data_IF_598773653317
#
_entry.id   IF_598773653317
#
_cell.length_a   1.000
_cell.length_b   1.000
_cell.length_c   1.000
_cell.angle_alpha   90.00
_cell.angle_beta   90.00
_cell.angle_gamma   90.00
#
_symmetry.space_group_name_H-M   'P 1'
#
loop_
_entity.id
_entity.type
_entity.pdbx_description
1 polymer ?
#
# COMPACT_ATOMS: atom_id res chain seq x y z
N UNK A 1 13.37 2.23 -6.39
CA UNK A 1 14.52 1.38 -5.63
C UNK A 1 13.07 1.14 -4.39
N UNK A 2 12.63 -0.40 -4.35
CA UNK A 2 12.38 -0.54 -3.73
C UNK A 2 12.65 -1.42 -2.63
N UNK A 3 12.94 -1.88 -1.56
CA UNK A 3 13.72 -2.86 -0.68
C UNK A 3 12.06 -2.82 0.26
N UNK A 4 11.19 -3.51 0.55
CA UNK A 4 10.83 -4.67 1.78
C UNK A 4 9.57 -5.51 0.83
N UNK A 5 9.99 -6.62 1.27
CA UNK A 5 9.00 -7.43 0.54
C UNK A 5 7.58 -7.22 1.34
N UNK A 6 6.62 -6.50 1.00
CA UNK A 6 5.42 -6.38 1.74
C UNK A 6 4.42 -7.40 0.96
N UNK A 7 5.11 -8.84 0.97
CA UNK A 7 4.27 -9.69 0.58
C UNK A 7 3.36 -9.44 -1.11
N UNK A 8 3.60 -8.84 -1.32
CA UNK A 8 3.25 -8.41 -3.15
C UNK A 8 1.84 -7.37 -2.67
N UNK A 9 1.11 -6.66 -1.54
CA UNK A 9 0.53 -5.91 -1.09
C UNK A 9 0.85 -4.57 -1.63
N UNK A 10 1.86 -4.11 -1.89
CA UNK A 10 2.78 -2.50 -1.54
C UNK A 10 2.68 -2.32 -3.27
N UNK A 11 1.73 -1.09 -3.27
CA UNK A 11 1.35 -0.44 -4.81
C UNK A 11 2.45 1.07 -4.93
N UNK A 12 2.56 1.74 -4.18
CA UNK A 12 3.14 3.19 -4.05
C UNK A 12 4.34 3.93 -3.21
N UNK A 13 4.55 2.05 -2.70
CA UNK A 13 5.51 2.68 -0.74
C UNK A 13 5.28 3.87 -0.29
N UNK A 14 6.27 4.71 0.30
CA UNK A 14 6.38 5.83 1.28
C UNK A 14 7.35 6.26 0.31
N UNK A 15 6.95 7.42 -0.21
CA UNK A 15 7.58 8.37 -0.82
C UNK A 15 7.82 9.47 -0.50
N UNK A 16 8.50 10.76 -0.24
CA UNK A 16 9.16 11.86 0.49
C UNK A 16 9.84 12.92 0.15
N UNK A 17 9.82 12.66 -1.57
CA UNK A 17 10.53 13.09 -2.28
C UNK A 17 9.98 14.75 -2.32
N UNK A 18 8.65 15.18 -2.12
CA UNK A 18 8.10 16.51 -2.02
C UNK A 18 8.81 17.25 -0.69
N UNK A 19 9.46 16.84 0.09
CA UNK A 19 10.42 17.25 1.45
C UNK A 19 11.69 17.96 0.90
N UNK A 20 12.29 17.66 -0.14
CA UNK A 20 12.97 17.63 -0.94
C UNK A 20 13.08 18.88 -1.49
N UNK A 21 11.67 19.27 -2.14
CA UNK A 21 11.27 20.25 -3.13
C UNK A 21 12.53 21.58 -2.66
N UNK A 22 12.46 22.44 -3.20
CA UNK A 22 13.54 23.22 -3.00
C UNK A 22 12.74 24.67 -2.71
N UNK A 23 11.62 25.17 -3.17
CA UNK A 23 10.50 25.96 -2.88
C UNK A 23 10.46 25.89 -1.66
N UNK A 24 9.81 27.27 -0.59
CA UNK A 24 9.68 27.19 0.68
C UNK A 24 8.01 26.61 0.86
N UNK A 25 7.02 26.34 -0.31
CA UNK A 25 5.67 25.72 -0.06
C UNK A 25 5.84 25.09 -1.20
N UNK A 26 5.62 23.78 -1.48
CA UNK A 26 5.43 22.88 -2.65
C UNK A 26 4.44 22.02 -2.17
N UNK A 27 3.37 21.90 -3.46
CA UNK A 27 2.33 20.58 -3.41
C UNK A 27 2.67 19.53 -4.48
N UNK A 28 1.79 18.51 -4.26
CA UNK A 28 2.04 17.17 -4.61
C UNK A 28 0.61 16.37 -5.11
N UNK A 29 0.40 16.35 -6.20
CA UNK A 29 -0.74 15.40 -6.69
C UNK A 29 -0.37 14.52 -7.84
N UNK A 30 -0.85 13.26 -7.54
CA UNK A 30 0.07 12.12 -8.42
C UNK A 30 -1.42 11.35 -8.34
N UNK A 31 -1.25 10.11 -9.54
CA UNK A 31 -2.43 9.71 -9.36
C UNK A 31 -2.07 8.49 -10.26
N UNK A 32 -1.50 7.35 -9.80
CA UNK A 32 -1.03 6.23 -11.21
C UNK A 32 -1.99 5.43 -11.20
N UNK A 33 -2.32 4.85 -12.67
CA UNK A 33 -2.98 3.48 -13.02
C UNK A 33 -2.42 2.35 -12.98
N UNK A 34 -2.33 1.28 -12.55
CA UNK A 34 -2.09 -0.06 -12.62
C UNK A 34 -2.64 -1.31 -13.30
N UNK A 35 -2.63 -1.39 -14.59
CA UNK A 35 -3.56 -2.46 -14.97
C UNK A 35 -2.34 -3.96 -14.97
N UNK A 36 -2.63 -4.69 -13.39
CA UNK A 36 -1.52 -6.11 -13.47
C UNK A 36 -2.21 -7.05 -14.63
N UNK A 37 -1.60 -8.04 -15.45
CA UNK A 37 -1.88 -9.11 -15.73
C UNK A 37 -1.41 -9.81 -15.13
N UNK A 38 -2.36 -10.75 -14.44
CA UNK A 38 -2.02 -11.80 -13.64
C UNK A 38 -3.24 -12.65 -13.92
N UNK A 39 -3.21 -13.69 -14.21
CA UNK A 39 -3.80 -14.96 -14.28
C UNK A 39 -3.39 -16.90 -13.39
N UNK A 40 -4.50 -17.26 -12.78
CA UNK A 40 -4.50 -18.48 -12.28
C UNK A 40 -4.60 -19.62 -13.37
N UNK A 41 -3.90 -20.65 -13.34
CA UNK A 41 -4.64 -21.78 -14.05
C UNK A 41 -4.15 -23.21 -13.28
N UNK A 42 -4.95 -24.12 -14.02
CA UNK A 42 -4.99 -25.34 -12.98
C UNK A 42 -5.51 -25.08 -11.77
N UNK A 43 -6.04 -24.36 -11.79
CA UNK A 43 -7.09 -24.42 -10.75
C UNK A 43 -8.17 -25.64 -10.27
N UNK A 44 -7.85 -26.22 -8.64
CA UNK A 44 -8.31 -27.21 -8.35
C UNK A 44 -8.97 -26.86 -7.04
N UNK A 45 -10.11 -27.72 -6.57
CA UNK A 45 -11.43 -27.46 -5.33
C UNK A 45 -10.27 -28.23 -3.92
N UNK A 46 -10.89 -28.32 -3.12
CA UNK A 46 -10.89 -29.08 -1.84
C UNK A 46 -10.57 -30.21 -2.51
N UNK A 47 -9.47 -30.73 -1.57
CA UNK A 47 -8.88 -32.29 -1.88
C UNK A 47 -8.20 -32.28 -3.39
N UNK A 48 -7.94 -31.36 -4.18
CA UNK A 48 -7.25 -31.61 -5.32
C UNK A 48 -8.09 -32.08 -6.37
N UNK A 49 -9.48 -31.87 -6.09
CA UNK A 49 -10.58 -32.46 -7.24
C UNK A 49 -11.33 -30.92 -8.10
N UNK A 50 -11.98 -30.53 -9.02
CA UNK A 50 -12.77 -29.49 -9.67
C UNK A 50 -13.49 -29.64 -8.71
N UNK A 51 -14.37 -28.66 -8.57
CA UNK A 51 -15.58 -28.74 -7.57
C UNK A 51 -16.99 -28.92 -8.80
N UNK A 52 -16.94 -29.34 -10.04
CA UNK A 52 -18.08 -29.97 -10.53
C UNK A 52 -18.24 -29.08 -11.97
N UNK A 53 -18.42 -29.65 -12.65
CA UNK A 53 -19.24 -29.16 -13.90
C UNK A 53 -19.77 -27.82 -14.38
N UNK A 54 -18.94 -26.74 -15.12
CA UNK A 54 -19.56 -25.96 -15.04
C UNK A 54 -18.20 -24.51 -14.50
N UNK A 55 -17.22 -25.39 -13.59
CA UNK A 55 -16.16 -24.38 -13.03
C UNK A 55 -14.86 -23.88 -13.77
N UNK A 56 -14.71 -23.20 -13.63
CA UNK A 56 -12.98 -22.93 -14.42
C UNK A 56 -12.22 -23.48 -14.25
N UNK A 57 -11.19 -23.91 -15.10
CA UNK A 57 -9.67 -24.15 -14.29
C UNK A 57 -8.80 -23.07 -14.53
N UNK A 58 -9.41 -21.80 -14.75
CA UNK A 58 -8.69 -20.53 -15.32
C UNK A 58 -9.31 -19.64 -14.72
N UNK A 59 -8.81 -18.58 -14.14
CA UNK A 59 -9.63 -17.15 -13.75
C UNK A 59 -8.31 -16.26 -13.85
N UNK A 60 -8.97 -14.94 -13.72
CA UNK A 60 -7.79 -13.55 -13.95
C UNK A 60 -8.05 -13.39 -12.31
N UNK A 61 -6.75 -12.78 -12.05
CA UNK A 61 -5.88 -13.12 -10.65
C UNK A 61 -5.56 -11.19 -10.27
N UNK A 62 -6.06 -10.19 -11.08
CA UNK A 62 -5.65 -9.27 -10.77
C UNK A 62 -7.05 -8.31 -11.15
N UNK A 63 -7.37 -7.55 -10.46
CA UNK A 63 -8.03 -5.94 -10.80
C UNK A 63 -7.21 -5.25 -11.42
N UNK A 64 -7.89 -3.82 -12.15
CA UNK A 64 -6.64 -2.71 -12.06
C UNK A 64 -7.21 -1.68 -11.07
N UNK A 65 -6.08 -0.87 -10.83
CA UNK A 65 -6.54 0.16 -9.97
C UNK A 65 -6.04 1.19 -10.09
N UNK A 66 -6.14 2.14 -8.91
CA UNK A 66 -5.64 3.71 -8.99
C UNK A 66 -4.96 3.47 -7.93
N UNK A 67 -3.95 4.66 -7.55
CA UNK A 67 -2.86 4.92 -6.92
C UNK A 67 -2.64 6.21 -6.42
N UNK A 68 -3.27 6.58 -5.46
CA UNK A 68 -3.66 8.65 -5.14
C UNK A 68 -2.53 8.66 -4.42
N UNK A 69 -2.11 9.51 -4.64
CA UNK A 69 -0.67 10.61 -3.49
C UNK A 69 -1.24 12.13 -3.68
N UNK A 70 -1.45 12.42 -2.46
CA UNK A 70 -1.38 14.33 -2.66
C UNK A 70 -0.39 14.89 -1.06
N UNK A 71 0.33 15.55 -1.90
CA UNK A 71 1.37 16.10 -0.42
C UNK A 71 1.33 17.71 -0.53
N UNK A 72 1.66 18.59 0.78
CA UNK A 72 2.12 19.52 0.88
C UNK A 72 3.25 19.50 1.88
N UNK A 73 3.97 20.41 1.62
CA UNK A 73 5.17 20.94 2.14
C UNK A 73 5.59 22.45 2.53
N UNK A 74 5.81 22.72 3.27
CA UNK A 74 5.98 23.98 4.19
C UNK A 74 7.63 24.13 5.02
N UNK A 75 8.35 25.64 4.58
CA UNK A 75 9.27 25.61 5.31
C UNK A 75 8.60 26.37 6.84
N UNK A 76 8.92 25.99 7.48
CA UNK A 76 8.36 26.53 8.73
C UNK A 76 9.00 27.45 9.83
N UNK A 77 10.02 27.07 9.57
CA UNK A 77 11.54 27.72 9.84
C UNK A 77 12.95 27.81 9.04
N UNK A 78 13.53 28.42 8.78
CA UNK A 78 14.90 28.56 8.51
C UNK A 78 16.18 27.43 8.95
N UNK A 79 15.52 26.53 7.60
CA UNK A 79 16.48 25.05 7.72
C UNK A 79 15.59 23.76 8.18
N UNK A 80 14.58 23.76 8.43
CA UNK A 80 13.14 23.21 8.71
C UNK A 80 11.91 23.20 8.18
N UNK A 81 11.77 21.88 7.19
CA UNK A 81 10.90 21.54 6.40
C UNK A 81 10.09 20.86 6.61
N UNK A 82 8.68 20.86 6.66
CA UNK A 82 7.85 20.03 6.71
C UNK A 82 7.18 19.63 6.02
N UNK A 83 6.41 18.48 5.75
CA UNK A 83 5.45 17.64 4.65
C UNK A 83 4.22 17.20 5.77
N UNK A 84 2.86 17.50 5.16
CA UNK A 84 2.11 16.25 4.71
C UNK A 84 1.48 15.55 3.90
N UNK A 85 1.21 14.84 3.84
CA UNK A 85 0.80 13.48 2.76
C UNK A 85 -0.02 12.61 3.48
N UNK A 86 -0.97 12.22 1.89
CA UNK A 86 -1.56 11.10 2.11
C UNK A 86 -1.64 10.49 0.55
N UNK A 87 -1.90 9.16 1.04
CA UNK A 87 -1.35 7.89 0.00
C UNK A 87 -2.01 6.27 0.26
N UNK A 88 -2.19 6.00 -0.57
CA UNK A 88 -1.98 4.17 -0.48
C UNK A 88 -1.40 3.09 -0.82
N UNK A 89 -0.85 3.67 0.29
CA UNK A 89 0.90 2.49 -0.19
C UNK A 89 0.45 1.00 -0.14
N UNK A 90 -0.71 0.43 0.28
CA UNK A 90 -0.73 -0.91 -0.03
C UNK A 90 -2.23 -1.24 -0.63
N UNK A 91 -3.01 -2.30 -0.85
CA UNK A 91 -3.52 -2.81 -1.55
C UNK A 91 -3.53 -4.15 -2.27
N UNK A 92 -4.95 -4.80 -2.18
CA UNK A 92 -5.09 -5.84 -3.49
C UNK A 92 -6.30 -6.36 -3.83
N UNK A 93 -6.37 -6.13 -5.02
CA UNK A 93 -7.65 -6.20 -5.76
C UNK A 93 -7.38 -7.56 -6.34
N UNK A 94 -8.28 -8.57 -6.37
CA UNK A 94 -8.49 -9.63 -6.91
C UNK A 94 -10.23 -10.23 -7.03
N UNK A 95 -10.70 -10.59 -8.50
CA UNK A 95 -11.91 -11.11 -8.67
C UNK A 95 -12.09 -12.28 -9.51
N UNK A 96 -11.46 -13.18 -9.51
CA UNK A 96 -11.78 -14.33 -10.42
C UNK A 96 -13.13 -15.00 -10.38
N UNK A 97 -13.85 -14.62 -9.44
CA UNK A 97 -15.60 -15.01 -10.15
C UNK A 97 -15.91 -15.90 -9.12
N UNK A 98 -17.09 -16.62 -8.96
CA UNK A 98 -17.64 -17.58 -8.37
C UNK A 98 -17.69 -18.92 -9.40
N UNK A 99 -17.54 -18.40 -10.83
CA UNK A 99 -17.70 -19.34 -11.48
C UNK A 99 -16.03 -20.62 -12.14
N UNK A 100 -15.22 -20.40 -10.84
CA UNK A 100 -13.86 -21.44 -11.02
C UNK A 100 -13.77 -22.03 -9.70
N UNK A 101 -12.68 -23.14 -10.43
CA UNK A 101 -12.32 -23.63 -9.37
C UNK A 101 -11.88 -23.90 -7.73
N UNK A 102 -11.07 -22.37 -7.53
CA UNK A 102 -10.48 -21.61 -6.79
C UNK A 102 -11.69 -20.97 -5.88
N UNK A 103 -13.12 -21.14 -6.21
CA UNK A 103 -13.93 -20.19 -5.90
C UNK A 103 -13.99 -20.08 -4.16
N UNK A 104 -14.16 -21.24 -3.55
CA UNK A 104 -14.08 -21.71 -2.20
C UNK A 104 -12.73 -20.48 -1.48
N UNK A 105 -11.83 -20.85 -2.19
CA UNK A 105 -10.74 -19.99 -2.00
C UNK A 105 -11.19 -18.53 -2.22
N UNK A 106 -11.72 -18.13 -2.65
CA UNK A 106 -11.42 -16.32 -3.43
C UNK A 106 -12.59 -16.76 -4.58
N UNK A 107 -13.55 -15.71 -4.20
CA UNK A 107 -14.02 -14.82 -5.51
C UNK A 107 -14.14 -13.58 -5.35
N UNK A 108 -13.58 -12.74 -4.64
CA UNK A 108 -13.05 -11.76 -4.90
C UNK A 108 -12.43 -11.03 -3.24
N UNK A 109 -11.77 -10.31 -3.43
CA UNK A 109 -10.74 -9.87 -2.48
C UNK A 109 -10.24 -8.16 -2.80
N UNK A 110 -10.69 -7.64 -1.98
CA UNK A 110 -10.09 -6.32 -2.13
C UNK A 110 -9.96 -5.56 -0.76
N UNK A 111 -8.70 -5.23 -0.97
CA UNK A 111 -8.36 -4.73 0.52
C UNK A 111 -7.51 -3.27 0.16
N UNK A 112 -7.38 -2.34 0.88
CA UNK A 112 -6.85 -0.80 0.73
C UNK A 112 -6.26 -0.58 1.74
N UNK A 113 -5.74 0.54 2.02
CA UNK A 113 -5.37 1.50 3.02
C UNK A 113 -5.36 2.66 2.80
N UNK A 114 -5.59 3.17 3.76
CA UNK A 114 -5.07 4.98 3.72
C UNK A 114 -3.95 5.36 5.21
N UNK A 115 -3.28 6.06 4.25
CA UNK A 115 -1.67 6.43 5.27
C UNK A 115 -1.67 7.92 4.76
N UNK A 116 -1.92 8.81 6.55
CA UNK A 116 -1.62 9.78 6.70
C UNK A 116 -0.10 9.83 7.08
N UNK A 117 0.72 10.95 6.36
CA UNK A 117 2.27 11.21 7.20
C UNK A 117 1.88 12.65 7.33
N UNK A 118 3.09 12.90 8.50
CA UNK A 118 3.46 13.99 8.87
C UNK A 118 5.08 14.15 8.79
N UNK A 119 6.15 15.02 7.82
CA UNK A 119 7.23 14.20 8.15
C UNK A 119 7.96 15.59 8.16
N UNK A 120 8.83 15.72 9.15
CA UNK A 120 9.93 17.26 9.25
C UNK A 120 11.05 16.84 9.07
N UNK A 121 12.10 17.49 8.56
CA UNK A 121 13.61 17.52 8.16
C UNK A 121 14.22 18.99 8.60
N UNK A 122 14.83 18.61 9.40
CA UNK A 122 16.37 20.17 9.37
C UNK A 122 17.48 19.93 8.79
N UNK A 123 18.01 20.53 8.16
CA UNK A 123 19.01 20.56 7.38
C UNK A 123 19.86 22.08 7.88
N UNK A 124 21.58 21.36 7.90
CA UNK A 124 22.77 22.08 7.87
C UNK A 124 23.69 21.91 6.51
N UNK A 125 24.64 22.95 6.57
CA UNK A 125 25.32 23.29 5.45
C UNK A 125 26.35 22.03 6.34
N UNK A 126 27.26 21.07 5.45
CA UNK A 126 27.98 19.82 5.87
C UNK A 126 28.91 19.47 4.69
N UNK A 127 30.06 20.58 4.69
CA UNK A 127 31.04 20.74 3.68
C UNK A 127 30.42 20.62 2.57
N UNK A 128 30.76 20.26 0.99
CA UNK A 128 30.07 20.59 0.10
C UNK A 128 28.78 20.28 -0.62
N UNK A 129 27.97 19.90 0.62
CA UNK A 129 26.07 19.75 0.18
C UNK A 129 26.09 20.27 1.94
N UNK A 130 24.27 19.37 1.87
CA UNK A 130 23.29 19.93 3.23
C UNK A 130 23.74 18.51 3.47
N UNK A 131 23.42 18.14 4.98
CA UNK A 131 23.52 17.29 5.80
C UNK A 131 21.61 17.39 6.47
N UNK A 132 20.73 16.31 5.95
CA UNK A 132 19.11 16.86 6.57
C UNK A 132 18.99 15.68 7.54
N UNK A 133 18.50 15.52 8.97
CA UNK A 133 17.83 14.71 9.17
C UNK A 133 16.50 14.76 9.60
N UNK A 134 15.79 13.62 9.43
CA UNK A 134 14.14 13.65 8.91
C UNK A 134 13.75 12.72 9.99
N UNK A 135 12.80 12.74 10.64
CA UNK A 135 12.02 12.32 11.08
C UNK A 135 10.11 12.75 11.55
N UNK A 136 9.36 11.46 11.26
CA UNK A 136 7.78 11.64 11.02
C UNK A 136 7.06 10.69 11.91
N UNK A 137 5.57 10.86 11.59
CA UNK A 137 4.70 9.89 12.30
C UNK A 137 3.96 9.99 11.04
N UNK A 138 3.06 8.54 11.27
CA UNK A 138 1.80 8.29 10.46
C UNK A 138 1.08 7.81 10.61
N UNK A 139 -0.20 7.45 10.48
CA UNK A 139 -1.09 6.79 10.95
C UNK A 139 -2.13 5.81 9.54
N UNK A 140 -2.19 4.58 9.90
CA UNK A 140 -2.80 3.91 8.36
C UNK A 140 -3.54 3.08 9.22
N UNK A 141 -4.77 3.12 8.03
CA UNK A 141 -5.87 2.85 8.23
C UNK A 141 -5.69 1.58 6.94
N UNK A 142 -6.43 -0.04 7.37
CA UNK A 142 -6.66 -0.99 6.40
C UNK A 142 -7.68 -1.37 6.45
N UNK A 143 -8.59 -1.65 5.38
CA UNK A 143 -9.97 -2.08 5.08
C UNK A 143 -10.07 -2.97 4.22
N UNK A 144 -11.17 -3.72 4.18
CA UNK A 144 -11.43 -4.42 2.95
C UNK A 144 -12.36 -5.75 3.20
N UNK A 145 -12.05 -6.30 2.26
CA UNK A 145 -13.06 -7.50 2.53
C UNK A 145 -12.75 -9.07 1.67
N UNK A 146 -13.40 -9.86 1.91
CA UNK A 146 -12.54 -11.24 1.22
C UNK A 146 -13.77 -12.03 1.30
N UNK A 147 -14.25 -12.54 0.12
CA UNK A 147 -15.40 -13.46 -0.43
C UNK A 147 -15.10 -14.83 -1.03
N UNK A 148 -15.74 -15.86 -0.63
CA UNK A 148 -15.23 -17.44 -1.47
C UNK A 148 -16.89 -17.92 -1.05
N UNK A 149 -16.57 -19.25 -1.87
CA UNK A 149 -17.42 -20.47 -1.25
C UNK A 149 -17.54 -21.05 -0.12
N UNK A 150 -18.85 -20.68 0.56
CA UNK A 150 -19.19 -21.97 1.51
C UNK A 150 -20.37 -23.09 1.81
N UNK A 151 -19.84 -23.75 2.45
CA UNK A 151 -20.81 -25.01 2.20
C UNK A 151 -21.45 -25.37 0.85
N UNK A 152 -20.11 -26.86 0.51
CA UNK A 152 -20.81 -27.12 -0.60
C UNK A 152 -21.60 -28.91 -0.29
N UNK A 153 -22.15 -28.66 0.34
CA UNK A 153 -23.69 -29.98 1.19
C UNK A 153 -24.22 -29.18 1.03
N UNK A 154 -25.10 -28.43 1.00
CA UNK A 154 -26.48 -27.74 0.82
C UNK A 154 -26.84 -27.22 -0.80
N UNK A 155 -25.59 -26.54 -1.40
CA UNK A 155 -25.62 -25.81 -2.36
C UNK A 155 -24.57 -24.77 -2.33
N UNK A 156 -24.27 -23.91 -3.17
CA UNK A 156 -23.31 -23.48 -3.16
C UNK A 156 -23.55 -21.57 -1.94
N UNK A 157 -22.73 -21.28 -1.24
CA UNK A 157 -23.35 -20.56 -0.50
C UNK A 157 -22.13 -19.20 -1.05
N UNK A 158 -22.40 -18.03 -0.76
CA UNK A 158 -21.25 -17.17 -0.91
C UNK A 158 -20.52 -16.55 1.11
N UNK A 159 -19.79 -16.97 1.64
CA UNK A 159 -19.46 -15.87 2.53
C UNK A 159 -18.19 -14.95 3.00
N UNK A 160 -19.06 -14.03 3.66
CA UNK A 160 -17.81 -12.85 3.78
C UNK A 160 -17.19 -12.35 4.65
N UNK A 161 -16.05 -12.10 4.93
CA UNK A 161 -15.28 -12.08 5.85
C UNK A 161 -14.75 -10.54 5.82
N UNK A 162 -15.29 -9.18 6.56
CA UNK A 162 -14.59 -7.82 6.26
C UNK A 162 -13.74 -7.99 7.31
N UNK A 163 -12.77 -6.77 6.55
CA UNK A 163 -11.65 -6.18 7.47
C UNK A 163 -11.86 -4.76 7.39
N UNK A 164 -11.48 -3.98 8.64
CA UNK A 164 -11.04 -3.62 9.52
C UNK A 164 -9.90 -3.00 10.75
N UNK A 165 -9.21 -2.56 10.63
CA UNK A 165 -8.07 -2.01 11.05
C UNK A 165 -6.95 -0.54 11.38
N UNK A 166 -6.48 -0.21 12.27
CA UNK A 166 -5.64 0.76 11.91
C UNK A 166 -4.25 1.06 12.97
N UNK A 167 -3.55 1.77 12.84
CA UNK A 167 -2.11 1.96 13.59
C UNK A 167 -1.50 3.30 13.39
N UNK A 168 -0.85 3.71 14.17
CA UNK A 168 0.25 4.28 13.85
C UNK A 168 1.55 3.74 13.70
N UNK A 169 2.44 4.43 13.04
CA UNK A 169 3.41 4.52 12.64
C UNK A 169 4.68 5.58 12.77
N UNK A 170 5.92 5.40 12.67
CA UNK A 170 6.99 6.43 12.93
C UNK A 170 8.15 6.48 11.31
N UNK A 171 8.72 7.34 11.38
CA UNK A 171 10.20 7.31 10.41
C UNK A 171 11.35 8.16 10.71
N UNK A 172 12.49 7.47 10.62
CA UNK A 172 13.33 8.52 10.76
C UNK A 172 14.37 7.90 9.90
N UNK A 173 15.21 9.41 9.27
CA UNK A 173 16.08 8.77 8.07
C UNK A 173 16.85 10.04 8.31
N UNK A 174 17.71 9.82 7.29
CA UNK A 174 18.86 11.06 6.81
C UNK A 174 19.09 11.17 5.71
N UNK A 175 19.67 12.26 4.66
CA UNK A 175 19.88 12.18 3.79
C UNK A 175 21.23 13.38 3.04
N UNK A 176 21.91 13.13 2.30
CA UNK A 176 22.83 14.46 1.97
C UNK A 176 22.41 14.92 0.87
N UNK A 177 22.69 15.98 0.57
CA UNK A 177 22.12 16.97 -0.82
C UNK A 177 23.05 17.62 -1.25
N UNK A 178 24.20 17.35 -2.37
CA UNK A 178 25.30 18.33 -3.21
C UNK A 178 23.54 18.89 -4.07
N UNK A 179 23.32 20.21 -3.95
CA UNK A 179 22.16 21.03 -5.19
C UNK A 179 22.97 21.31 -6.58
N UNK A 180 25.02 21.56 -5.96
CA UNK A 180 25.27 21.98 -7.53
C UNK A 180 25.26 21.32 -8.79
N UNK A 181 25.37 19.49 -8.41
CA UNK A 181 25.19 18.50 -9.17
C UNK A 181 24.00 17.73 -9.25
N UNK A 182 23.22 18.25 -8.30
CA UNK A 182 21.63 17.53 -8.33
C UNK A 182 22.16 15.90 -7.51
N UNK A 183 22.83 16.03 -6.45
CA UNK A 183 22.76 14.41 -5.74
C UNK A 183 22.35 14.70 -4.53
N UNK A 184 21.36 13.55 -4.72
CA UNK A 184 21.09 13.17 -3.49
C UNK A 184 21.03 11.93 -2.69
N UNK A 185 21.71 11.32 -1.61
CA UNK A 185 21.25 9.99 -0.87
C UNK A 185 20.44 10.20 -0.06
N UNK A 186 19.34 9.36 0.25
CA UNK A 186 19.09 9.54 1.50
C UNK A 186 18.79 7.73 1.76
N UNK A 187 18.16 7.75 3.27
CA UNK A 187 18.60 6.49 3.70
C UNK A 187 17.26 6.71 4.86
N UNK A 188 16.07 6.07 4.76
CA UNK A 188 15.27 6.17 5.37
C UNK A 188 14.38 5.21 6.13
N UNK A 189 13.71 4.66 7.65
CA UNK A 189 13.70 3.41 7.92
C UNK A 189 12.05 3.94 8.42
N UNK A 190 11.13 3.29 7.54
CA UNK A 190 9.58 3.41 8.47
C UNK A 190 9.80 2.10 9.41
N UNK A 191 8.90 2.40 10.20
CA UNK A 191 8.26 1.69 11.69
C UNK A 191 7.16 0.06 11.17
N UNK A 192 7.43 -0.55 11.87
CA UNK A 192 6.44 -1.50 11.01
C UNK A 192 4.56 -1.00 11.94
N UNK A 193 3.44 -0.88 11.47
CA UNK A 193 2.49 -0.24 12.03
C UNK A 193 1.69 -1.77 13.00
N UNK A 194 1.45 -1.16 13.66
CA UNK A 194 0.71 -2.77 14.61
C UNK A 194 -0.67 -2.72 14.10
N UNK A 195 -1.38 -3.48 13.50
CA UNK A 195 -3.02 -3.36 13.51
C UNK A 195 -3.49 -4.08 14.20
N UNK A 196 -3.64 -3.13 15.59
CA UNK A 196 -4.81 -3.68 16.77
C UNK A 196 -6.27 -4.18 15.93
N UNK A 197 -6.50 -5.59 16.65
CA UNK A 197 -7.98 -5.59 16.24
C UNK A 197 -8.47 -5.65 14.61
N UNK A 198 -8.02 -6.91 14.30
CA UNK A 198 -8.97 -7.63 12.92
C UNK A 198 -9.75 -8.03 13.06
N UNK A 199 -11.34 -7.19 13.42
CA UNK A 199 -12.62 -7.33 13.43
C UNK A 199 -13.21 -7.73 12.14
N UNK A 200 -13.51 -9.25 11.89
CA UNK A 200 -14.45 -9.23 10.53
C UNK A 200 -15.87 -10.16 11.47
N UNK A 201 -16.85 -9.65 10.70
CA UNK A 201 -17.73 -10.40 10.59
C UNK A 201 -18.13 -11.31 10.07
N UNK A 202 -18.59 -12.68 10.07
CA UNK A 202 -19.28 -13.37 9.03
C UNK A 202 -20.91 -13.02 8.94
N UNK A 203 -21.04 -12.81 7.62
CA UNK A 203 -22.49 -12.65 7.00
C UNK A 203 -22.57 -13.89 6.09
#
# INVERSE_FOLDING_TARGET
>A
MHPAHAGGLERGGYDIDLLFDPAPVATEAEATYVMPDRKYKNALGPGGAPLGPGFSSTADGAEPYWVPRIGVKAQVVQGVDCMFDYSQPWGAHTAPGSNWNGAVSNIETDIKSDNYAATCSYKFDAGKGQLRFLGGVFYQKVYGFKEGLTDIGFGPMVGRVDLDSSGWGWRAGIAYEIPDIALRASLVYNSQVKLDNISGTLD
#
